data_IF_300009569178
#
_entry.id   IF_300009569178
#
_cell.length_a   1.000
_cell.length_b   1.000
_cell.length_c   1.000
_cell.angle_alpha   90.00
_cell.angle_beta   90.00
_cell.angle_gamma   90.00
#
_symmetry.space_group_name_H-M   'P 1'
#
loop_
_entity.id
_entity.type
_entity.pdbx_description
1 polymer ?
#
# COMPACT_ATOMS: atom_id res chain seq x y z
N UNK A 1 19.99 -2.15 -13.31
CA UNK A 1 19.55 -1.20 -12.44
C UNK A 1 20.16 -1.70 -10.77
N UNK A 2 20.37 -0.92 -9.60
CA UNK A 2 20.78 -1.27 -8.44
C UNK A 2 19.33 -1.01 -7.60
N UNK A 3 19.30 -2.11 -6.44
CA UNK A 3 18.06 -1.71 -5.88
C UNK A 3 17.67 -0.65 -5.14
N UNK A 4 18.55 0.22 -5.44
CA UNK A 4 18.00 1.98 -4.71
C UNK A 4 17.73 2.38 -6.01
N UNK A 5 17.93 2.32 -6.98
CA UNK A 5 17.00 2.90 -8.33
C UNK A 5 15.99 2.19 -8.76
N UNK A 6 15.84 1.12 -7.94
CA UNK A 6 14.22 0.56 -8.44
C UNK A 6 13.07 0.62 -7.34
N UNK A 7 13.59 0.80 -5.80
CA UNK A 7 12.97 0.99 -5.40
C UNK A 7 12.74 2.67 -5.17
N UNK A 8 13.61 4.06 -5.71
CA UNK A 8 13.57 4.87 -5.66
C UNK A 8 12.19 5.58 -7.09
N UNK A 9 12.41 4.39 -7.64
CA UNK A 9 11.32 4.42 -9.14
C UNK A 9 10.30 3.66 -9.09
N UNK A 10 10.38 3.09 -7.83
CA UNK A 10 8.94 2.49 -7.23
C UNK A 10 8.16 3.68 -6.46
N UNK A 11 8.88 4.42 -5.82
CA UNK A 11 8.43 5.53 -4.46
C UNK A 11 8.01 6.62 -5.82
N UNK A 12 8.62 7.01 -7.08
CA UNK A 12 7.98 7.88 -8.01
C UNK A 12 7.07 7.47 -8.53
N UNK A 13 6.86 6.44 -8.69
CA UNK A 13 5.70 5.83 -9.42
C UNK A 13 4.19 5.78 -8.40
N UNK A 14 4.54 5.49 -7.64
CA UNK A 14 3.62 5.68 -6.41
C UNK A 14 3.18 6.98 -6.11
N UNK A 15 4.11 8.08 -6.20
CA UNK A 15 3.85 9.32 -5.98
C UNK A 15 2.84 10.02 -7.35
N UNK A 16 3.48 9.34 -8.45
CA UNK A 16 2.31 10.15 -9.76
C UNK A 16 1.19 9.19 -9.82
N UNK A 17 0.94 7.92 -9.25
CA UNK A 17 -0.53 7.64 -9.27
C UNK A 17 -1.33 7.91 -8.14
N UNK A 18 -0.59 8.47 -6.65
CA UNK A 18 -1.32 9.04 -5.81
C UNK A 18 -2.60 9.55 -5.72
N UNK A 19 -3.61 9.26 -5.19
CA UNK A 19 -5.25 10.12 -5.77
C UNK A 19 -5.13 11.62 -4.42
N UNK A 20 -4.03 11.37 -4.08
CA UNK A 20 -3.75 12.81 -2.59
C UNK A 20 -3.43 14.27 -3.99
N UNK A 21 -2.17 13.58 -4.66
CA UNK A 21 -0.97 14.82 -5.79
C UNK A 21 -0.39 14.86 -5.15
N UNK A 22 0.68 15.23 -5.56
CA UNK A 22 2.18 16.06 -5.31
C UNK A 22 2.19 16.50 -4.38
N UNK A 23 1.27 17.88 -4.31
CA UNK A 23 0.86 19.29 -3.38
C UNK A 23 0.94 18.47 -2.11
N UNK A 24 0.01 17.20 -1.87
CA UNK A 24 -0.92 17.04 -0.32
C UNK A 24 0.50 15.92 -0.25
N UNK A 25 0.98 15.63 -0.50
CA UNK A 25 2.35 14.80 -0.52
C UNK A 25 3.67 15.24 -0.19
N UNK A 26 3.71 16.52 -0.60
CA UNK A 26 5.16 17.16 -0.24
C UNK A 26 4.66 18.11 0.95
N UNK A 27 2.95 18.71 1.45
CA UNK A 27 2.91 19.46 2.79
C UNK A 27 2.99 18.13 3.76
N UNK A 28 2.76 16.97 3.07
CA UNK A 28 2.83 15.58 4.45
C UNK A 28 4.29 15.58 4.88
N UNK A 29 5.27 15.40 3.94
CA UNK A 29 6.82 15.56 4.61
C UNK A 29 7.32 16.61 4.87
N UNK A 30 6.83 17.79 4.65
CA UNK A 30 7.05 19.26 5.49
C UNK A 30 6.95 19.63 6.43
N UNK A 31 5.60 18.63 6.72
CA UNK A 31 4.58 18.82 8.45
C UNK A 31 5.42 18.21 9.28
N UNK A 32 5.89 16.25 8.52
CA UNK A 32 7.19 15.63 9.14
C UNK A 32 8.51 16.40 9.67
N UNK A 33 9.18 16.59 8.67
CA UNK A 33 10.37 17.80 8.81
C UNK A 33 10.48 18.81 10.36
N UNK A 34 8.99 19.47 10.03
CA UNK A 34 8.76 20.15 11.14
C UNK A 34 8.69 19.64 12.30
N UNK A 35 7.90 18.63 12.65
CA UNK A 35 7.95 17.67 13.93
C UNK A 35 9.34 17.06 13.75
N UNK A 36 9.98 16.52 13.47
CA UNK A 36 11.75 16.30 13.32
C UNK A 36 12.09 17.43 13.93
N UNK A 37 12.02 18.56 13.61
CA UNK A 37 12.79 20.03 14.18
C UNK A 37 12.77 20.06 15.19
N UNK A 38 11.57 19.90 15.87
CA UNK A 38 10.72 20.00 17.54
C UNK A 38 11.12 18.93 17.80
N UNK A 39 12.10 17.91 18.07
CA UNK A 39 12.38 16.80 18.75
C UNK A 39 13.76 16.99 19.76
N UNK A 40 13.74 16.56 20.48
CA UNK A 40 15.11 16.82 21.32
C UNK A 40 16.31 15.77 20.77
N UNK A 41 17.21 16.26 21.14
CA UNK A 41 18.65 15.65 20.47
C UNK A 41 18.30 14.15 21.01
N UNK A 42 18.27 13.58 21.89
CA UNK A 42 17.94 12.14 22.00
C UNK A 42 17.06 11.62 21.24
N UNK A 43 15.68 11.85 20.77
CA UNK A 43 14.69 11.82 19.99
C UNK A 43 14.88 11.77 18.68
N UNK A 44 15.96 12.68 17.84
CA UNK A 44 16.36 12.51 16.94
C UNK A 44 17.35 11.65 16.68
N UNK A 45 18.00 11.29 17.50
CA UNK A 45 19.45 10.01 17.35
C UNK A 45 18.22 8.56 17.30
N UNK A 46 17.33 8.70 17.15
CA UNK A 46 16.53 7.19 17.25
C UNK A 46 15.22 7.70 16.24
N UNK A 47 15.31 9.06 15.66
CA UNK A 47 14.41 9.11 14.57
C UNK A 47 14.69 8.02 12.91
N UNK A 48 13.64 7.72 12.59
CA UNK A 48 13.63 7.06 11.16
C UNK A 48 13.46 8.01 9.96
N UNK A 49 15.39 8.40 9.53
CA UNK A 49 15.57 9.61 9.08
C UNK A 49 14.90 9.44 7.00
N UNK A 50 14.25 8.47 7.09
CA UNK A 50 13.68 7.80 5.56
C UNK A 50 12.52 8.35 6.12
N UNK A 51 11.86 8.37 6.91
CA UNK A 51 10.31 9.29 7.41
C UNK A 51 10.29 10.98 6.29
N UNK A 52 11.83 11.17 6.60
CA UNK A 52 11.96 13.04 5.71
C UNK A 52 11.48 12.86 4.39
N UNK A 53 11.81 12.16 3.35
CA UNK A 53 11.68 11.73 2.04
C UNK A 53 10.92 11.17 1.72
N UNK A 54 10.37 9.69 2.12
CA UNK A 54 9.70 8.37 1.66
C UNK A 54 8.22 9.01 2.08
N UNK A 55 7.64 8.75 1.30
CA UNK A 55 5.85 8.99 1.68
C UNK A 55 5.29 8.04 2.41
N UNK A 56 5.45 7.23 1.88
CA UNK A 56 5.39 5.44 2.28
C UNK A 56 6.07 4.88 3.09
N UNK A 57 6.08 4.90 4.09
CA UNK A 57 6.34 3.86 5.38
C UNK A 57 6.37 2.50 5.42
N UNK A 58 5.24 2.29 4.64
CA UNK A 58 5.27 0.69 4.46
C UNK A 58 6.21 -0.07 3.53
N UNK A 59 7.05 0.67 2.84
CA UNK A 59 7.76 0.21 1.51
C UNK A 59 9.36 0.91 2.11
N UNK A 60 9.84 -0.24 1.51
CA UNK A 60 11.45 -0.40 2.61
C UNK A 60 12.31 -1.13 1.23
N UNK A 61 13.61 -0.64 1.69
CA UNK A 61 14.98 -1.60 1.49
C UNK A 61 15.05 -2.13 2.84
N UNK A 62 15.31 -3.39 2.91
CA UNK A 62 15.34 -4.13 4.14
C UNK A 62 16.72 -4.74 4.20
N UNK A 63 17.65 -5.16 2.96
CA UNK A 63 18.76 -5.61 3.35
C UNK A 63 19.08 -5.47 2.21
N UNK A 64 20.85 -4.72 1.81
CA UNK A 64 21.52 -4.57 0.84
C UNK A 64 22.83 -5.68 1.25
N UNK A 65 22.74 -6.45 0.95
CA UNK A 65 23.94 -7.76 1.36
C UNK A 65 24.83 -7.43 0.08
N UNK A 66 24.52 -7.06 -1.22
CA UNK A 66 25.43 -5.97 -2.16
C UNK A 66 24.81 -5.12 -3.06
N UNK A 67 26.14 -4.60 -3.10
CA UNK A 67 25.43 -3.11 -4.35
C UNK A 67 25.94 -3.30 -5.64
N UNK A 68 25.47 -4.21 -6.04
CA UNK A 68 25.38 -4.79 -7.80
C UNK A 68 24.51 -3.92 -8.29
N UNK A 69 24.57 -4.72 -9.62
CA UNK A 69 23.64 -4.63 -10.91
C UNK A 69 22.53 -5.84 -10.48
N UNK A 70 21.21 -5.32 -10.23
CA UNK A 70 20.48 -6.36 -10.22
C UNK A 70 19.67 -7.13 -11.91
N UNK A 71 20.25 -8.49 -11.95
CA UNK A 71 19.66 -9.06 -13.30
C UNK A 71 18.74 -10.30 -13.27
N UNK A 72 18.44 -10.67 -12.22
CA UNK A 72 17.29 -11.64 -11.71
C UNK A 72 16.75 -11.46 -10.48
N UNK A 73 15.28 -11.25 -10.59
CA UNK A 73 14.78 -11.18 -9.19
C UNK A 73 13.44 -12.36 -8.59
N UNK A 74 13.25 -12.41 -7.39
CA UNK A 74 12.25 -13.42 -7.48
C UNK A 74 11.12 -12.37 -6.73
N UNK A 75 10.47 -12.28 -6.82
CA UNK A 75 8.87 -11.44 -6.42
C UNK A 75 8.07 -11.78 -6.15
N UNK A 76 7.17 -11.73 -5.07
CA UNK A 76 6.30 -12.71 -4.63
C UNK A 76 5.01 -11.12 -3.64
N UNK A 77 4.02 -11.62 -3.55
CA UNK A 77 3.00 -10.51 -2.34
C UNK A 77 3.57 -10.78 -0.87
N UNK A 78 4.28 -12.10 -0.63
CA UNK A 78 4.48 -12.84 0.72
C UNK A 78 6.10 -13.02 0.51
N UNK A 79 6.66 -12.36 0.96
CA UNK A 79 8.58 -12.99 1.03
C UNK A 79 8.97 -12.93 2.20
N UNK A 80 8.65 -14.00 2.60
CA UNK A 80 9.22 -14.12 4.14
C UNK A 80 9.75 -15.17 4.27
N UNK A 81 10.17 -16.23 4.79
CA UNK A 81 11.25 -16.87 5.42
C UNK A 81 11.62 -18.38 4.68
N UNK A 82 10.18 -18.43 3.79
CA UNK A 82 10.10 -19.28 2.96
C UNK A 82 10.29 -19.31 1.42
N UNK A 83 10.31 -18.01 0.84
CA UNK A 83 10.53 -18.10 -0.11
C UNK A 83 12.21 -16.99 -0.31
N UNK A 84 12.89 -16.29 1.00
CA UNK A 84 13.79 -16.16 1.15
C UNK A 84 14.89 -17.47 1.25
N UNK A 85 14.38 -18.66 1.56
CA UNK A 85 15.12 -19.91 1.79
C UNK A 85 14.74 -20.54 0.16
N UNK A 86 13.76 -20.85 -0.91
CA UNK A 86 13.74 -20.59 -1.87
C UNK A 86 14.55 -20.06 -3.04
N UNK A 87 15.30 -18.48 -2.84
CA UNK A 87 15.66 -17.58 -3.30
C UNK A 87 17.54 -18.22 -3.28
N UNK A 88 18.05 -18.20 -1.94
CA UNK A 88 19.02 -18.68 -1.65
C UNK A 88 19.75 -20.32 -2.14
N UNK A 89 17.86 -21.35 -2.13
CA UNK A 89 18.39 -21.85 -2.72
C UNK A 89 18.74 -22.40 -4.48
N UNK A 90 17.65 -21.51 -4.74
CA UNK A 90 17.91 -21.33 -6.49
C UNK A 90 19.45 -20.57 -7.01
N UNK A 91 20.26 -20.06 -5.83
CA UNK A 91 21.70 -19.59 -5.74
C UNK A 91 21.91 -18.41 -6.74
N UNK A 92 21.00 -18.22 -8.01
CA UNK A 92 20.97 -17.37 -9.02
C UNK A 92 19.64 -15.48 -8.75
N UNK A 93 19.57 -15.60 -7.78
CA UNK A 93 18.68 -14.33 -7.31
C UNK A 93 19.76 -13.53 -6.70
N UNK A 94 19.75 -12.25 -7.04
CA UNK A 94 20.21 -10.88 -6.58
C UNK A 94 19.39 -10.34 -6.24
N UNK A 95 17.86 -10.32 -6.00
CA UNK A 95 16.74 -9.49 -5.09
C UNK A 95 15.73 -10.33 -5.32
N UNK A 96 15.55 -10.20 -3.91
CA UNK A 96 13.82 -10.42 -3.34
C UNK A 96 13.16 -9.21 -3.37
N UNK A 97 12.19 -9.23 -3.79
CA UNK A 97 10.92 -8.11 -3.90
C UNK A 97 9.31 -8.88 -3.20
N UNK A 98 9.26 -7.96 -1.96
CA UNK A 98 7.56 -8.71 -1.52
C UNK A 98 6.80 -7.07 -1.87
N UNK A 99 5.50 -7.60 -1.83
CA UNK A 99 4.77 -6.79 -1.54
C UNK A 99 4.07 -5.90 -0.23
N UNK A 100 4.07 -7.23 0.54
CA UNK A 100 3.71 -6.87 2.18
C UNK A 100 4.23 -6.65 2.87
N UNK A 101 4.47 -5.49 3.52
CA UNK A 101 5.75 -5.10 4.57
C UNK A 101 6.17 -6.06 5.28
N UNK A 102 7.80 -5.89 5.60
CA UNK A 102 7.82 -6.62 6.90
C UNK A 102 8.96 -5.66 7.66
N UNK A 103 9.67 -6.22 8.53
CA UNK A 103 10.90 -5.21 9.49
C UNK A 103 9.99 -3.75 9.97
N UNK A 104 10.65 -2.90 9.77
CA UNK A 104 10.26 -1.16 9.38
C UNK A 104 9.14 -1.45 8.92
N UNK A 105 8.88 -1.39 7.66
CA UNK A 105 8.00 -1.56 6.99
C UNK A 105 6.45 -2.05 7.76
N UNK A 106 6.84 -3.02 8.27
CA UNK A 106 5.45 -3.27 9.13
C UNK A 106 5.08 -2.75 10.33
N UNK A 107 6.08 -2.02 11.24
CA UNK A 107 6.41 -1.38 12.10
C UNK A 107 5.64 0.01 12.03
N UNK A 108 5.65 0.84 10.80
CA UNK A 108 5.30 1.38 9.98
C UNK A 108 3.98 1.98 9.28
N UNK A 109 3.13 0.30 9.56
CA UNK A 109 1.80 0.04 8.27
C UNK A 109 0.87 1.42 9.03
N UNK A 110 0.31 0.99 10.06
CA UNK A 110 -0.31 2.09 10.92
C UNK A 110 -0.49 3.53 10.53
N UNK A 111 0.99 4.00 10.17
CA UNK A 111 1.06 5.50 9.89
C UNK A 111 0.47 5.81 8.40
N UNK A 112 0.85 4.94 7.46
CA UNK A 112 0.62 5.05 6.18
C UNK A 112 -0.63 5.17 6.31
N UNK A 113 -1.94 4.19 7.18
CA UNK A 113 -2.99 4.58 6.72
C UNK A 113 -3.87 5.67 7.09
N UNK A 114 -3.05 7.12 7.29
CA UNK A 114 -3.69 8.28 7.30
C UNK A 114 -3.46 8.83 6.13
N UNK A 115 -3.12 8.48 5.01
CA UNK A 115 -3.72 8.17 3.40
C UNK A 115 -4.89 8.15 3.47
N UNK A 116 -5.91 7.11 4.17
CA UNK A 116 -6.87 7.16 3.99
C UNK A 116 -8.04 7.86 4.44
N UNK A 117 -7.82 9.14 5.21
CA UNK A 117 -8.12 9.98 6.12
C UNK A 117 -8.47 11.42 4.64
N UNK A 118 -7.24 11.17 3.25
CA UNK A 118 -7.13 12.24 2.81
C UNK A 118 -7.72 11.33 1.28
N UNK A 119 -8.07 9.96 1.44
CA UNK A 119 -8.64 9.46 -0.13
C UNK A 119 -10.48 9.48 0.50
N UNK A 120 -11.16 9.49 1.99
CA UNK A 120 -12.20 9.45 1.98
C UNK A 120 -12.59 11.09 1.40
N UNK A 121 -12.17 12.00 2.20
CA UNK A 121 -12.00 13.48 1.65
C UNK A 121 -12.10 13.69 0.19
N UNK A 122 -10.96 12.84 -0.66
CA UNK A 122 -11.12 13.28 -2.30
C UNK A 122 -12.78 12.72 -2.55
N UNK A 123 -13.02 11.42 -1.70
CA UNK A 123 -14.83 11.00 -2.39
C UNK A 123 -15.53 12.03 -1.88
N UNK A 124 -15.50 12.95 -0.90
CA UNK A 124 -16.56 14.05 -0.64
C UNK A 124 -16.83 13.49 1.02
N UNK A 125 -16.25 12.75 1.27
CA UNK A 125 -16.69 12.74 3.06
C UNK A 125 -15.83 13.99 3.90
N UNK A 126 -16.19 14.73 4.69
CA UNK A 126 -15.90 15.79 5.37
C UNK A 126 -14.62 15.21 6.67
N UNK A 127 -13.64 15.53 6.23
CA UNK A 127 -12.31 15.11 6.60
C UNK A 127 -12.40 15.06 8.52
N UNK A 128 -13.18 15.85 9.27
CA UNK A 128 -13.58 15.23 9.91
C UNK A 128 -14.01 14.28 10.70
N UNK A 129 -14.79 13.73 9.80
CA UNK A 129 -15.58 12.86 10.03
C UNK A 129 -14.63 11.18 9.32
N UNK A 130 -13.47 11.88 8.24
CA UNK A 130 -12.58 10.76 7.78
C UNK A 130 -11.46 10.67 8.74
N UNK A 131 -11.06 11.71 9.37
CA UNK A 131 -10.07 12.03 10.67
C UNK A 131 -10.59 10.53 11.72
N UNK A 132 -12.08 10.79 12.16
CA UNK A 132 -12.65 10.32 13.46
C UNK A 132 -12.58 8.58 13.38
N UNK A 133 -13.01 8.25 12.23
CA UNK A 133 -13.37 6.69 11.85
C UNK A 133 -12.09 6.17 11.50
N UNK A 134 -11.09 6.83 10.62
CA UNK A 134 -10.05 5.75 11.07
C UNK A 134 -8.90 5.85 11.76
N UNK A 135 -8.93 7.33 12.66
CA UNK A 135 -7.75 7.56 13.79
C UNK A 135 -8.54 5.73 14.79
N UNK A 136 -9.92 5.44 14.85
CA UNK A 136 -10.06 4.08 15.92
C UNK A 136 -9.50 2.67 15.27
N UNK A 137 -9.37 3.03 13.63
CA UNK A 137 -8.83 2.08 13.02
C UNK A 137 -7.31 1.82 12.85
N UNK A 138 -6.99 2.80 13.25
CA UNK A 138 -5.30 3.44 13.27
C UNK A 138 -4.66 2.44 14.31
N UNK A 139 -5.60 3.02 15.59
CA UNK A 139 -5.29 2.17 17.01
C UNK A 139 -5.01 0.58 17.24
N UNK A 140 -6.23 0.18 16.39
CA UNK A 140 -6.53 -1.16 16.24
C UNK A 140 -5.59 -2.07 15.53
N UNK A 141 -5.50 -1.50 14.54
CA UNK A 141 -3.48 -1.92 13.22
C UNK A 141 -2.66 -1.66 13.95
N UNK A 142 -1.98 -0.60 14.50
CA UNK A 142 -0.88 -0.51 15.84
C UNK A 142 -0.87 -1.57 16.67
N UNK A 143 -1.81 -1.92 17.43
CA UNK A 143 -2.07 -2.94 18.65
C UNK A 143 -1.58 -4.15 17.32
N UNK A 144 -2.62 -4.73 16.94
CA UNK A 144 -2.28 -5.97 16.08
C UNK A 144 -0.74 -6.28 15.92
N UNK A 145 -0.23 -4.76 14.73
CA UNK A 145 0.93 -5.64 14.57
C UNK A 145 2.36 -5.13 15.68
N UNK A 146 1.54 -4.12 16.82
CA UNK A 146 3.06 -4.31 17.65
C UNK A 146 3.66 -5.62 18.34
N UNK A 147 2.90 -6.47 18.63
CA UNK A 147 3.23 -7.47 19.32
C UNK A 147 4.06 -9.05 17.80
N UNK A 148 4.00 -8.44 16.31
CA UNK A 148 4.86 -9.00 15.87
C UNK A 148 6.37 -9.29 16.01
N UNK A 149 6.88 -10.34 15.28
CA UNK A 149 8.18 -10.84 15.18
C UNK A 149 8.61 -9.65 13.86
N UNK A 150 8.83 -8.57 14.16
CA UNK A 150 8.89 -7.67 12.86
C UNK A 150 10.18 -8.22 12.01
N UNK A 151 11.08 -8.29 12.69
CA UNK A 151 12.85 -8.67 11.93
C UNK A 151 12.78 -9.56 11.23
N UNK A 152 11.88 -10.99 11.45
CA UNK A 152 12.00 -12.05 11.27
C UNK A 152 12.67 -12.75 10.01
N UNK A 153 12.00 -12.07 8.88
CA UNK A 153 12.24 -12.06 7.44
C UNK A 153 13.53 -11.62 7.07
N UNK A 154 13.57 -9.92 7.44
CA UNK A 154 14.84 -9.21 7.41
C UNK A 154 16.40 -9.59 8.01
N UNK A 155 16.28 -10.30 9.27
CA UNK A 155 17.38 -11.36 9.91
C UNK A 155 17.66 -12.28 9.02
N UNK A 156 16.87 -13.16 8.39
CA UNK A 156 16.87 -14.11 7.53
C UNK A 156 17.89 -13.95 6.58
N UNK A 157 17.27 -12.94 5.60
CA UNK A 157 17.84 -12.03 4.25
C UNK A 157 19.07 -11.55 4.54
N UNK A 158 19.63 -11.54 6.13
CA UNK A 158 20.93 -10.87 6.46
C UNK A 158 21.94 -12.06 6.33
N UNK A 159 21.60 -12.97 7.26
CA UNK A 159 22.04 -14.04 7.39
C UNK A 159 22.45 -15.18 5.67
N UNK A 160 21.39 -15.25 5.51
CA UNK A 160 21.45 -15.53 3.60
C UNK A 160 22.20 -14.86 2.92
N UNK A 161 22.72 -13.16 3.48
CA UNK A 161 23.07 -12.54 2.32
C UNK A 161 22.17 -12.53 1.08
N UNK A 162 21.11 -11.66 1.21
CA UNK A 162 20.58 -12.00 0.00
C UNK A 162 19.85 -10.36 0.37
N UNK A 163 19.87 -9.16 -1.05
CA UNK A 163 18.88 -8.10 -1.43
C UNK A 163 17.89 -8.31 -1.21
N UNK A 164 17.17 -7.70 -0.39
CA UNK A 164 15.90 -7.72 0.34
C UNK A 164 14.64 -6.38 0.39
N UNK A 165 13.66 -5.99 -0.45
CA UNK A 165 13.26 -5.13 -0.39
C UNK A 165 12.01 -5.26 -0.22
N UNK A 166 10.96 -4.43 -0.09
CA UNK A 166 9.35 -4.37 -0.34
C UNK A 166 8.88 -3.07 -1.15
N UNK A 167 7.82 -3.22 -1.80
CA UNK A 167 7.16 -1.60 -1.99
C UNK A 167 5.16 -2.22 -2.22
N UNK A 168 4.99 -1.40 -1.26
CA UNK A 168 3.94 -1.72 -0.95
C UNK A 168 2.69 -0.21 -1.28
N UNK A 169 2.16 0.44 -0.51
CA UNK A 169 1.59 1.68 -1.47
C UNK A 169 1.62 2.14 -2.25
N UNK A 170 2.78 2.33 -2.58
CA UNK A 170 3.47 2.31 -3.99
C UNK A 170 2.80 1.96 -5.14
N UNK A 171 2.88 0.74 -5.16
CA UNK A 171 2.03 -0.11 -6.00
C UNK A 171 0.48 -0.64 -5.77
N UNK A 172 -0.02 -0.39 -4.86
CA UNK A 172 -1.73 0.11 -4.60
C UNK A 172 -1.81 1.45 -5.11
N UNK A 173 -1.09 2.28 -5.34
CA UNK A 173 -1.38 3.22 -5.95
C UNK A 173 -1.63 3.18 -7.46
N UNK A 174 -0.60 2.14 -8.21
CA UNK A 174 -0.51 2.11 -9.39
C UNK A 174 -1.84 1.10 -9.65
N UNK A 175 -2.26 0.33 -9.34
CA UNK A 175 -3.49 -0.30 -9.32
C UNK A 175 -4.35 0.29 -8.98
N UNK A 176 -4.65 1.18 -8.27
CA UNK A 176 -5.95 2.13 -7.74
C UNK A 176 -5.82 3.09 -9.02
N UNK A 177 -5.08 3.37 -9.34
CA UNK A 177 -5.16 4.55 -10.75
C UNK A 177 -5.36 3.70 -11.79
N UNK A 178 -5.12 2.75 -12.14
CA UNK A 178 -5.18 1.76 -13.44
C UNK A 178 -6.98 1.27 -13.39
N UNK A 179 -7.43 0.96 -12.13
CA UNK A 179 -8.61 0.89 -11.44
C UNK A 179 -9.75 1.65 -11.99
N UNK A 180 -9.62 2.70 -11.43
CA UNK A 180 -10.09 4.18 -11.68
C UNK A 180 -10.13 4.75 -13.01
N UNK A 181 -9.30 4.15 -14.32
CA UNK A 181 -9.49 4.70 -15.59
C UNK A 181 -10.44 3.89 -16.09
N UNK A 182 -9.83 2.58 -15.63
CA UNK A 182 -10.93 1.36 -16.60
C UNK A 182 -12.57 1.98 -16.03
N UNK A 183 -12.46 1.76 -14.63
CA UNK A 183 -14.11 2.18 -14.54
C UNK A 183 -14.72 3.53 -14.94
N UNK A 184 -13.88 4.84 -15.12
CA UNK A 184 -14.18 5.98 -15.95
C UNK A 184 -13.93 5.73 -17.20
N UNK A 185 -13.57 5.01 -18.11
CA UNK A 185 -13.39 4.59 -19.60
C UNK A 185 -14.94 3.98 -19.66
N UNK A 186 -15.31 3.04 -19.19
CA UNK A 186 -16.10 2.44 -19.56
C UNK A 186 -17.85 2.81 -18.68
N UNK A 187 -17.61 3.31 -18.11
CA UNK A 187 -19.07 4.48 -17.09
C UNK A 187 -19.93 3.30 -16.95
N UNK A 188 -19.83 2.21 -15.89
CA UNK A 188 -20.84 1.22 -15.58
C UNK A 188 -22.04 2.32 -15.17
N UNK A 189 -23.15 1.16 -15.49
CA UNK A 189 -24.76 1.98 -14.86
C UNK A 189 -25.03 1.05 -13.66
N UNK A 190 -24.82 0.00 -13.73
CA UNK A 190 -25.21 -0.65 -13.07
C UNK A 190 -24.19 -1.62 -12.17
N UNK A 191 -24.15 -2.58 -11.20
CA UNK A 191 -23.12 -3.12 -10.50
C UNK A 191 -22.59 -4.31 -11.10
N UNK A 192 -23.14 -5.27 -12.46
CA UNK A 192 -23.20 -6.42 -12.90
C UNK A 192 -21.71 -5.40 -13.89
N UNK A 193 -22.05 -4.14 -14.50
CA UNK A 193 -20.78 -3.51 -15.32
C UNK A 193 -19.66 -3.50 -14.56
N UNK A 194 -20.07 -3.35 -13.57
CA UNK A 194 -18.49 -3.64 -12.92
C UNK A 194 -17.75 -4.49 -13.04
N UNK A 195 -18.33 -5.65 -12.38
CA UNK A 195 -17.87 -7.06 -12.63
C UNK A 195 -17.55 -7.36 -13.77
N UNK A 196 -18.16 -7.25 -14.69
CA UNK A 196 -17.45 -7.05 -16.27
C UNK A 196 -16.59 -6.68 -16.35
N UNK A 197 -16.47 -5.49 -15.53
CA UNK A 197 -15.11 -4.70 -16.16
C UNK A 197 -14.17 -5.12 -15.54
N UNK A 198 -14.28 -5.25 -14.51
CA UNK A 198 -12.99 -6.58 -13.62
C UNK A 198 -13.27 -7.91 -14.03
N UNK A 199 -13.70 -8.32 -14.54
CA UNK A 199 -13.51 -9.84 -15.45
C UNK A 199 -12.57 -9.77 -16.79
N UNK A 200 -13.07 -8.50 -17.27
CA UNK A 200 -12.54 -8.22 -18.86
C UNK A 200 -10.85 -8.32 -18.27
N UNK A 201 -10.46 -8.03 -17.15
CA UNK A 201 -8.72 -7.18 -16.81
C UNK A 201 -8.05 -8.75 -16.26
N UNK A 202 -7.16 -8.88 -17.01
CA UNK A 202 -6.25 -10.46 -17.03
C UNK A 202 -5.82 -11.26 -15.81
N UNK A 203 -5.56 -10.34 -15.03
CA UNK A 203 -5.52 -10.52 -13.43
C UNK A 203 -6.83 -11.31 -13.12
N UNK A 204 -7.77 -10.80 -12.79
CA UNK A 204 -9.07 -11.01 -12.32
C UNK A 204 -9.37 -12.31 -13.14
N UNK A 205 -9.13 -12.49 -14.87
CA UNK A 205 -9.11 -13.59 -15.12
C UNK A 205 -8.82 -15.01 -14.90
N UNK A 206 -7.36 -14.92 -14.86
CA UNK A 206 -6.68 -15.93 -13.84
C UNK A 206 -7.45 -16.57 -12.13
N UNK A 207 -7.87 -14.84 -11.73
CA UNK A 207 -8.39 -15.09 -10.56
C UNK A 207 -10.17 -16.03 -9.93
N UNK A 208 -10.84 -15.46 -11.45
CA UNK A 208 -11.56 -16.59 -11.39
C UNK A 208 -11.30 -18.07 -11.96
N UNK A 209 -10.15 -18.52 -12.59
CA UNK A 209 -9.94 -19.89 -12.50
C UNK A 209 -9.40 -20.53 -11.61
N UNK A 210 -9.08 -19.74 -9.77
CA UNK A 210 -8.66 -20.47 -8.85
C UNK A 210 -9.70 -19.84 -8.27
N UNK A 211 -10.88 -19.75 -8.19
CA UNK A 211 -11.88 -19.57 -7.25
C UNK A 211 -11.98 -18.10 -6.65
N UNK A 212 -11.08 -17.14 -7.20
CA UNK A 212 -10.76 -16.19 -6.50
C UNK A 212 -11.22 -14.73 -7.12
N UNK A 213 -12.26 -15.13 -7.86
CA UNK A 213 -12.67 -13.80 -9.06
C UNK A 213 -13.66 -12.74 -8.08
N UNK A 214 -13.60 -11.94 -8.86
CA UNK A 214 -14.74 -10.66 -8.10
C UNK A 214 -16.01 -11.21 -7.96
N UNK A 215 -16.61 -10.80 -6.82
CA UNK A 215 -17.67 -11.29 -5.93
C UNK A 215 -18.32 -9.47 -5.84
N UNK A 216 -19.76 -9.87 -5.65
CA UNK A 216 -20.22 -8.94 -5.39
C UNK A 216 -20.91 -9.03 -3.77
N UNK A 217 -20.38 -8.80 -2.58
CA UNK A 217 -20.79 -8.66 -1.31
C UNK A 217 -21.96 -8.09 -0.74
N UNK A 218 -22.35 -6.69 -1.60
CA UNK A 218 -23.84 -6.05 -1.09
C UNK A 218 -24.08 -5.29 -2.22
N UNK A 219 -25.45 -6.08 -2.08
CA UNK A 219 -26.67 -5.36 -3.20
C UNK A 219 -26.78 -6.64 -4.32
N UNK A 220 -27.17 -6.25 -5.40
CA UNK A 220 -27.59 -6.87 -6.12
C UNK A 220 -27.17 -6.69 -7.94
N UNK A 221 -27.08 -7.31 -8.82
CA UNK A 221 -26.52 -7.30 -10.21
C UNK A 221 -27.12 -5.79 -10.92
N UNK A 222 -28.26 -5.99 -10.48
CA UNK A 222 -28.98 -4.93 -11.34
C UNK A 222 -29.40 -3.31 -10.50
N UNK A 223 -28.77 -3.46 -9.54
CA UNK A 223 -28.69 -1.92 -8.70
C UNK A 223 -27.09 -0.72 -9.23
N UNK A 224 -27.99 0.34 -9.27
CA UNK A 224 -27.13 1.08 -9.81
C UNK A 224 -26.03 1.87 -9.08
N UNK A 225 -25.05 1.95 -9.94
CA UNK A 225 -23.73 1.81 -8.99
C UNK A 225 -23.67 3.33 -8.04
N UNK A 226 -24.52 4.41 -9.22
CA UNK A 226 -24.37 5.92 -8.36
C UNK A 226 -22.87 6.36 -8.43
N UNK A 227 -22.27 7.31 -7.43
CA UNK A 227 -20.54 7.21 -7.39
C UNK A 227 -19.89 6.50 -7.02
N UNK A 228 -18.99 6.05 -7.71
CA UNK A 228 -17.90 5.05 -7.70
C UNK A 228 -16.85 5.52 -6.25
N UNK A 229 -16.60 4.88 -5.30
CA UNK A 229 -14.84 4.91 -4.71
C UNK A 229 -14.24 3.53 -4.94
N UNK A 230 -13.09 3.92 -4.95
CA UNK A 230 -11.75 3.34 -4.69
C UNK A 230 -11.42 3.20 -3.78
N UNK A 231 -11.92 2.39 -2.74
CA UNK A 231 -11.56 2.72 -1.48
C UNK A 231 -10.76 1.13 -1.09
N UNK A 232 -10.02 0.88 -0.05
CA UNK A 232 -9.41 0.25 0.39
C UNK A 232 -8.30 -0.85 -0.64
N UNK A 233 -7.72 -0.53 -2.26
CA UNK A 233 -7.47 -1.11 -2.78
C UNK A 233 -5.91 -0.16 -2.45
N UNK A 234 -5.94 0.93 -1.85
CA UNK A 234 -5.00 1.78 -1.35
C UNK A 234 -4.80 2.43 -0.33
N UNK A 235 -3.79 3.23 0.53
CA UNK A 235 -3.75 3.00 2.23
C UNK A 235 -3.16 2.54 3.14
N UNK A 236 -2.41 1.51 2.83
CA UNK A 236 -1.57 0.62 3.86
C UNK A 236 -2.76 -0.48 3.92
N UNK A 237 -3.42 -0.86 4.46
CA UNK A 237 -4.38 -1.49 4.90
C UNK A 237 -6.57 -1.44 4.84
N UNK A 238 -7.00 -2.29 5.29
CA UNK A 238 -8.82 -1.57 5.11
C UNK A 238 -8.80 -0.98 5.86
N UNK A 239 -9.87 -0.03 5.70
CA UNK A 239 -10.53 1.01 6.81
C UNK A 239 -11.17 0.37 7.55
N UNK A 240 -11.98 1.36 8.61
CA UNK A 240 -12.74 1.18 9.40
C UNK A 240 -14.46 0.94 8.79
N UNK A 241 -14.92 -0.31 9.20
CA UNK A 241 -16.66 -0.33 8.50
C UNK A 241 -17.59 0.67 8.58
N UNK A 242 -17.38 1.81 9.56
CA UNK A 242 -17.80 2.66 10.02
C UNK A 242 -17.99 4.00 8.80
N UNK A 243 -16.84 3.63 7.98
CA UNK A 243 -16.25 4.42 7.01
C UNK A 243 -17.32 4.54 5.92
N UNK A 244 -18.27 3.16 5.56
CA UNK A 244 -19.21 2.98 4.86
C UNK A 244 -20.25 3.77 4.38
N UNK A 245 -20.97 4.11 6.10
CA UNK A 245 -21.92 5.06 6.17
C UNK A 245 -21.58 6.46 6.01
N UNK A 246 -20.41 6.70 6.40
CA UNK A 246 -19.88 8.33 6.27
C UNK A 246 -19.89 8.11 4.65
N UNK A 247 -19.66 7.58 3.70
CA UNK A 247 -19.37 7.26 2.42
C UNK A 247 -20.73 7.28 1.62
N UNK A 248 -21.46 6.86 2.38
CA UNK A 248 -23.01 6.88 1.80
C UNK A 248 -23.74 8.01 2.21
N UNK A 249 -23.31 8.91 3.60
CA UNK A 249 -23.72 9.93 3.73
C UNK A 249 -23.44 11.09 2.91
N UNK A 250 -22.11 11.17 1.76
CA UNK A 250 -21.45 11.83 1.20
C UNK A 250 -21.79 11.26 -0.21
N UNK A 251 -22.55 10.60 -0.50
CA UNK A 251 -23.23 10.20 -1.78
C UNK A 251 -22.84 9.51 -2.76
N UNK A 252 -21.72 8.12 -2.26
CA UNK A 252 -20.85 7.27 -2.64
C UNK A 252 -22.12 6.02 -2.78
N UNK A 253 -22.40 5.73 -3.79
CA UNK A 253 -23.30 4.16 -4.16
C UNK A 253 -22.19 3.28 -4.44
N UNK A 254 -21.15 3.15 -4.34
CA UNK A 254 -20.63 1.80 -4.26
C UNK A 254 -19.21 2.35 -4.39
#
# INVERSE_FOLDING_TARGET
MKIKEIFDLSIKLGIEADFRGKERISKNLLRRKKEYEKLSEEKKADFDMEALINPYMDSRIYNIAEDKEIKKVLAGIDIEGEELLLADKMGDIDLTIGHHPEGKGLAWLSDVMNIQIDLLNYYGVPVNQAERVTKERISEVARSVNAANHNRAVDMARLLKLNFMNSHTPCDNLAADFLKKEIKKNKPEYLEDIIRILESIPEYREAIKIGAGPCLFVGSPENRCGKIALTEITGGTEGSEKMYEKMAQAGIGT
#
